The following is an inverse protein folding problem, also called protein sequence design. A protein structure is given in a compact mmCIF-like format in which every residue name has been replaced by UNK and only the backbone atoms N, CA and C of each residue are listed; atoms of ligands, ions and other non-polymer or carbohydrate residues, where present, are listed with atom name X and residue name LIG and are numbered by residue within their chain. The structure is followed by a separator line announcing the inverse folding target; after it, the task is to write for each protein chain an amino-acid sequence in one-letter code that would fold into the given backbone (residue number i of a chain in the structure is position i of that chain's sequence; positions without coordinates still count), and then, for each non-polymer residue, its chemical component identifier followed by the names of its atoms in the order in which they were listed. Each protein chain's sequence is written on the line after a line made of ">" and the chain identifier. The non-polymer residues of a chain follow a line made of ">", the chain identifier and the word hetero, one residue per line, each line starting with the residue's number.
data_IF_148133932066
#
_entry.id   IF_148133932066
#
_cell.length_a   1.000
_cell.length_b   1.000
_cell.length_c   1.000
_cell.angle_alpha   90.00
_cell.angle_beta   90.00
_cell.angle_gamma   90.00
#
_symmetry.space_group_name_H-M   'P 1'
#
loop_
_entity.id
_entity.type
_entity.pdbx_description
1 polymer ?
#
# COMPACT_ATOMS: atom_id res chain seq x y z
N UNK A 1 53.25 -28.68 57.75
CA UNK A 1 52.00 -28.82 57.86
C UNK A 1 51.75 -27.21 57.27
N UNK A 2 51.73 -27.18 55.72
CA UNK A 2 50.70 -25.86 55.28
C UNK A 2 49.68 -26.84 54.57
N UNK A 3 48.47 -26.13 54.89
CA UNK A 3 47.36 -25.54 54.54
C UNK A 3 46.76 -25.12 53.41
N UNK A 4 46.79 -25.50 51.76
CA UNK A 4 46.41 -24.66 50.69
C UNK A 4 45.12 -24.94 50.86
N UNK A 5 44.07 -23.77 50.50
CA UNK A 5 42.69 -23.24 50.28
C UNK A 5 42.66 -23.69 48.87
N UNK A 6 41.87 -24.01 48.21
CA UNK A 6 41.75 -23.92 47.05
C UNK A 6 40.40 -23.32 46.97
N UNK A 7 40.59 -21.33 46.35
CA UNK A 7 39.14 -21.09 46.04
C UNK A 7 38.64 -21.24 45.10
N UNK A 8 37.20 -21.64 44.88
CA UNK A 8 36.94 -22.40 43.55
C UNK A 8 35.77 -20.84 42.85
N UNK A 9 36.27 -20.18 41.83
CA UNK A 9 35.85 -19.02 41.54
C UNK A 9 34.61 -19.57 40.36
N UNK A 10 33.14 -19.63 40.74
CA UNK A 10 32.21 -19.45 39.78
C UNK A 10 32.00 -18.21 39.55
N UNK A 11 32.23 -18.46 38.08
CA UNK A 11 31.88 -17.50 36.95
C UNK A 11 30.63 -17.89 36.63
N UNK A 12 29.93 -16.82 37.53
CA UNK A 12 28.34 -17.01 36.69
C UNK A 12 27.88 -16.29 35.05
N UNK A 13 27.99 -16.95 34.05
CA UNK A 13 28.01 -16.56 32.75
C UNK A 13 26.28 -16.05 32.61
N UNK A 14 26.17 -14.87 32.95
CA UNK A 14 24.97 -14.22 32.58
C UNK A 14 25.11 -14.19 31.42
N UNK A 15 23.98 -15.50 30.42
CA UNK A 15 23.44 -14.95 29.35
C UNK A 15 22.24 -13.98 29.32
N UNK A 16 22.74 -13.00 28.88
CA UNK A 16 21.73 -12.07 28.48
C UNK A 16 20.97 -12.18 26.96
N UNK A 17 20.33 -12.65 27.48
CA UNK A 17 19.24 -12.72 26.60
C UNK A 17 18.83 -11.71 26.05
N UNK A 18 19.71 -11.05 24.55
CA UNK A 18 19.02 -10.07 23.56
C UNK A 18 18.28 -10.07 23.04
N UNK A 19 16.97 -9.59 23.67
CA UNK A 19 15.79 -9.40 23.57
C UNK A 19 15.36 -8.17 22.15
N UNK A 20 15.17 -8.38 21.04
CA UNK A 20 15.55 -7.71 20.25
C UNK A 20 14.74 -6.46 20.56
N UNK A 21 15.07 -5.25 20.55
CA UNK A 21 14.39 -4.27 21.32
C UNK A 21 13.51 -3.79 20.53
N UNK A 22 11.90 -3.84 20.91
CA UNK A 22 10.93 -3.42 19.94
C UNK A 22 10.94 -2.16 19.70
N UNK A 23 10.88 -2.12 17.96
CA UNK A 23 10.72 -0.36 18.18
C UNK A 23 9.67 0.32 18.78
N UNK A 24 10.22 1.25 18.93
CA UNK A 24 9.03 2.55 19.51
C UNK A 24 8.76 3.68 19.08
N UNK A 25 7.54 3.59 17.83
CA UNK A 25 7.62 4.83 17.06
C UNK A 25 6.53 5.89 18.05
N UNK A 26 5.90 5.34 19.02
CA UNK A 26 5.09 6.38 19.59
C UNK A 26 6.44 7.05 20.67
N UNK A 27 7.11 6.40 21.15
CA UNK A 27 8.27 6.92 21.97
C UNK A 27 8.73 8.23 21.44
N UNK A 28 9.13 7.73 19.90
CA UNK A 28 9.71 8.73 18.71
C UNK A 28 8.57 9.77 18.86
N UNK A 29 7.43 9.45 18.34
CA UNK A 29 6.53 10.92 17.96
C UNK A 29 6.51 11.38 19.08
N UNK A 30 6.50 11.03 20.30
CA UNK A 30 6.24 11.68 21.98
C UNK A 30 7.35 12.81 21.90
N UNK A 31 8.88 12.02 21.62
CA UNK A 31 10.04 13.08 21.95
C UNK A 31 10.22 14.29 20.86
N UNK A 32 9.95 13.12 19.59
CA UNK A 32 10.31 14.84 18.42
C UNK A 32 9.04 15.18 18.13
N UNK A 33 8.21 15.46 18.53
CA UNK A 33 6.51 15.76 18.22
C UNK A 33 6.76 16.34 16.52
N UNK A 34 6.89 15.09 15.78
CA UNK A 34 6.64 14.63 14.30
C UNK A 34 6.59 12.88 13.99
N UNK A 35 5.82 13.43 12.76
CA UNK A 35 5.52 11.80 12.66
C UNK A 35 5.75 12.18 11.04
N UNK A 36 6.47 10.98 10.13
CA UNK A 36 6.72 10.96 8.52
C UNK A 36 6.30 9.80 8.47
N UNK A 37 4.72 10.31 7.31
CA UNK A 37 3.71 9.57 6.38
C UNK A 37 4.77 9.18 5.11
N UNK A 38 4.64 8.40 4.94
CA UNK A 38 4.82 7.86 3.63
C UNK A 38 3.54 7.91 2.47
N UNK A 39 3.94 8.83 1.51
CA UNK A 39 2.67 9.06 0.62
C UNK A 39 2.96 8.81 -0.86
N UNK A 40 1.93 8.67 -1.78
CA UNK A 40 2.17 8.11 -3.41
C UNK A 40 2.10 9.15 -3.91
N UNK A 41 2.15 9.79 -4.88
CA UNK A 41 2.09 10.57 -6.18
C UNK A 41 1.16 10.20 -7.19
N UNK A 42 1.12 8.86 -7.56
CA UNK A 42 -0.05 8.55 -8.74
C UNK A 42 -0.59 7.10 -8.27
N UNK A 43 -0.83 6.92 -6.69
CA UNK A 43 -1.74 5.87 -6.37
C UNK A 43 -3.38 5.42 -6.96
N UNK A 44 -3.86 6.56 -8.28
CA UNK A 44 -5.10 6.84 -8.88
C UNK A 44 -5.97 7.64 -7.61
N UNK A 45 -6.94 7.52 -7.41
CA UNK A 45 -7.14 7.89 -5.82
C UNK A 45 -7.49 7.67 -4.45
N UNK A 46 -6.55 6.78 -4.08
CA UNK A 46 -6.15 5.88 -2.74
C UNK A 46 -5.29 6.84 -2.40
N UNK A 47 -4.11 7.48 -3.02
CA UNK A 47 -2.96 8.50 -2.43
C UNK A 47 -1.98 9.17 -3.99
N UNK A 48 -2.43 10.38 -4.04
CA UNK A 48 -1.91 11.21 -4.93
C UNK A 48 -1.23 12.90 -4.78
N UNK A 49 -0.59 13.04 -5.54
CA UNK A 49 0.23 14.72 -5.71
C UNK A 49 -0.74 15.23 -6.38
N UNK A 50 -0.95 17.34 -5.92
CA UNK A 50 -1.73 17.78 -6.47
C UNK A 50 -0.37 18.76 -6.89
N UNK A 51 0.73 18.43 -6.44
CA UNK A 51 1.78 19.48 -6.88
C UNK A 51 2.06 20.17 -5.40
N UNK A 52 3.46 20.89 -5.45
CA UNK A 52 3.79 22.01 -4.52
C UNK A 52 3.40 20.73 -3.18
N UNK A 53 4.13 19.58 -2.69
CA UNK A 53 4.17 19.04 -1.74
C UNK A 53 2.46 18.74 -0.90
N UNK A 54 1.37 18.78 -1.44
CA UNK A 54 0.18 18.60 -1.53
C UNK A 54 0.15 17.31 -1.70
N UNK A 55 -0.40 16.20 -0.91
CA UNK A 55 -0.93 14.89 -1.35
C UNK A 55 -2.52 14.99 -0.33
N UNK A 56 -3.19 14.03 -1.31
CA UNK A 56 -4.71 13.82 -0.80
C UNK A 56 -4.89 12.30 -1.88
N UNK A 57 -5.96 11.81 -0.89
CA UNK A 57 -6.72 10.97 -1.35
C UNK A 57 -6.92 9.51 0.09
N UNK A 58 -8.05 9.13 -0.26
CA UNK A 58 -8.57 8.33 0.40
C UNK A 58 -7.68 7.46 1.71
N UNK A 59 -6.64 7.02 1.35
CA UNK A 59 -5.36 6.72 2.15
C UNK A 59 -4.24 7.71 3.01
N UNK A 60 -4.52 8.39 2.51
CA UNK A 60 -3.74 10.05 2.91
C UNK A 60 -4.75 10.86 3.52
N UNK A 61 -5.87 11.25 3.50
CA UNK A 61 -6.79 11.13 4.67
C UNK A 61 -7.10 10.66 5.87
N UNK A 62 -7.38 9.29 5.55
CA UNK A 62 -7.29 8.38 6.57
C UNK A 62 -6.16 8.81 7.54
N UNK A 63 -4.66 8.83 6.80
CA UNK A 63 -3.77 8.52 7.62
C UNK A 63 -3.54 9.71 8.44
N UNK A 64 -4.30 10.92 8.08
CA UNK A 64 -3.82 12.13 8.82
C UNK A 64 -4.99 12.19 10.20
N UNK A 65 -6.28 11.18 9.49
CA UNK A 65 -6.98 11.19 10.90
C UNK A 65 -6.52 10.19 12.15
N UNK A 66 -5.38 9.42 11.20
CA UNK A 66 -4.55 8.40 12.87
C UNK A 66 -3.31 9.25 13.20
N UNK A 67 -2.96 10.43 12.55
CA UNK A 67 -2.04 11.15 13.26
C UNK A 67 -2.96 12.04 14.69
N UNK A 68 -4.27 12.35 13.73
CA UNK A 68 -5.05 12.97 14.87
C UNK A 68 -5.52 12.66 16.15
N UNK A 69 -5.80 11.00 16.13
CA UNK A 69 -6.30 10.30 16.90
C UNK A 69 -4.96 10.32 17.76
N UNK A 70 -3.83 9.72 17.52
CA UNK A 70 -2.47 10.36 17.77
C UNK A 70 -2.03 11.25 18.55
N UNK A 71 -2.86 12.64 18.34
CA UNK A 71 -2.02 13.61 19.04
C UNK A 71 -3.78 13.45 19.99
N UNK A 72 -4.70 13.32 20.15
CA UNK A 72 -5.33 12.64 21.16
C UNK A 72 -5.32 12.05 22.35
N UNK A 73 -4.21 10.99 21.88
CA UNK A 73 -4.00 9.95 22.79
C UNK A 73 -2.44 10.39 23.68
N UNK A 74 -1.41 11.00 23.01
CA UNK A 74 -0.95 11.38 23.46
C UNK A 74 -0.73 13.05 24.35
N UNK A 75 -1.99 13.89 24.24
CA UNK A 75 -2.37 14.95 24.93
C UNK A 75 -1.37 16.08 23.95
N UNK A 76 -1.23 15.91 22.73
CA UNK A 76 -0.09 17.13 22.20
C UNK A 76 -0.46 17.09 20.54
N UNK A 77 0.38 18.50 19.98
CA UNK A 77 -0.18 18.16 18.34
C UNK A 77 1.48 17.57 17.68
N UNK A 78 1.00 17.40 16.75
CA UNK A 78 2.31 16.17 15.94
C UNK A 78 2.27 17.21 14.27
N UNK A 79 3.59 17.44 14.28
CA UNK A 79 4.20 17.92 13.39
C UNK A 79 3.82 16.70 11.95
N UNK A 80 2.87 17.00 11.16
CA UNK A 80 2.92 15.59 10.12
C UNK A 80 4.40 16.03 8.55
N UNK A 81 5.38 15.31 8.78
CA UNK A 81 5.89 15.22 7.37
C UNK A 81 5.61 14.14 6.49
N UNK A 82 5.66 14.76 4.93
CA UNK A 82 5.01 13.51 4.29
C UNK A 82 6.68 13.42 3.54
N UNK A 83 6.84 12.24 3.13
CA UNK A 83 7.89 11.63 2.73
C UNK A 83 7.41 11.00 1.27
N UNK A 84 7.51 11.18 -0.01
CA UNK A 84 7.44 10.84 -1.30
C UNK A 84 7.93 9.35 -1.48
N UNK A 85 6.94 8.52 -1.66
CA UNK A 85 7.33 6.71 -2.10
C UNK A 85 6.89 6.40 -2.92
N UNK A 86 7.49 5.46 -3.70
CA UNK A 86 7.29 4.75 -4.88
C UNK A 86 7.00 2.90 -4.12
N UNK A 87 6.67 2.28 -5.19
CA UNK A 87 6.42 0.82 -4.63
C UNK A 87 7.74 0.36 -4.52
N UNK A 88 8.50 0.53 -4.91
CA UNK A 88 10.23 -0.09 -4.48
C UNK A 88 10.53 -0.36 -3.63
N UNK A 89 10.56 1.70 -3.39
CA UNK A 89 11.48 2.21 -2.38
C UNK A 89 11.01 2.11 -0.63
N UNK A 90 9.25 1.73 -0.80
CA UNK A 90 8.59 2.29 0.74
C UNK A 90 9.09 0.92 1.72
N UNK A 91 8.77 0.17 1.65
CA UNK A 91 9.35 -1.32 2.58
C UNK A 91 10.83 -0.49 3.46
N UNK A 92 11.71 -0.22 2.41
CA UNK A 92 13.32 0.19 2.56
C UNK A 92 13.27 1.31 3.67
N UNK A 93 12.14 2.33 3.28
CA UNK A 93 12.04 3.19 3.73
C UNK A 93 11.35 3.07 5.18
N UNK A 94 10.16 2.59 5.31
CA UNK A 94 9.92 2.24 6.28
C UNK A 94 10.51 1.16 7.47
N UNK A 95 11.59 0.17 7.60
CA UNK A 95 12.36 -0.96 7.59
C UNK A 95 13.66 0.03 8.50
N UNK A 96 13.62 1.23 7.58
CA UNK A 96 15.42 1.92 8.04
C UNK A 96 14.54 2.94 9.11
N UNK A 97 13.01 3.53 9.08
CA UNK A 97 12.37 4.40 10.18
C UNK A 97 13.00 5.79 9.43
N UNK A 98 12.95 6.00 8.45
CA UNK A 98 12.82 7.19 7.37
C UNK A 98 11.70 7.63 7.45
N UNK A 99 10.91 6.52 7.33
CA UNK A 99 9.01 6.68 7.23
C UNK A 99 8.58 5.72 8.38
N UNK A 100 7.46 6.27 8.90
CA UNK A 100 6.53 5.93 10.73
C UNK A 100 5.78 4.89 9.97
N UNK A 101 4.68 5.95 9.16
CA UNK A 101 3.80 4.56 8.69
C UNK A 101 3.44 4.65 7.38
N UNK A 102 3.30 4.13 6.29
CA UNK A 102 2.82 4.17 4.53
C UNK A 102 1.19 3.99 4.77
N UNK A 103 0.69 4.37 4.35
CA UNK A 103 -0.81 4.53 3.79
C UNK A 103 -1.10 4.59 2.44
N UNK A 104 -0.73 3.57 1.30
CA UNK A 104 -0.86 3.55 0.11
C UNK A 104 -1.46 2.50 -0.31
N UNK A 105 -1.03 2.15 -1.47
CA UNK A 105 -1.92 1.12 -2.41
C UNK A 105 -0.39 -0.22 -2.00
N UNK A 106 0.12 -0.32 -1.17
CA UNK A 106 0.74 -1.31 -0.71
C UNK A 106 0.20 -3.25 -0.11
N UNK A 107 0.09 -4.10 -0.69
CA UNK A 107 -0.81 -4.88 -1.03
C UNK A 107 -0.21 -6.06 0.44
N UNK A 108 -1.07 -6.49 1.35
CA UNK A 108 0.08 -7.05 2.44
C UNK A 108 -0.10 -8.54 1.68
N UNK A 109 1.16 -9.19 1.86
CA UNK A 109 1.78 -10.16 1.69
C UNK A 109 2.35 -11.05 2.38
N UNK A 110 2.55 -12.01 2.43
CA UNK A 110 3.55 -13.21 3.22
C UNK A 110 4.83 -12.69 3.05
N UNK A 111 5.48 -12.42 1.93
CA UNK A 111 6.77 -12.25 1.70
C UNK A 111 7.36 -10.68 2.55
N UNK A 112 6.58 -9.88 1.93
CA UNK A 112 6.00 -8.17 2.99
C UNK A 112 6.34 -8.05 4.39
N UNK A 113 5.41 -9.17 4.63
CA UNK A 113 5.12 -9.66 6.48
C UNK A 113 6.72 -9.92 6.68
N UNK A 114 7.46 -10.74 5.99
CA UNK A 114 8.84 -10.58 6.80
C UNK A 114 9.61 -9.62 7.18
N UNK A 115 9.56 -8.03 6.59
CA UNK A 115 10.28 -6.91 6.66
C UNK A 115 9.56 -6.24 7.58
N UNK A 116 8.41 -6.07 7.10
CA UNK A 116 7.31 -4.93 7.97
C UNK A 116 6.41 -5.82 8.77
N UNK A 117 5.03 -4.74 9.81
CA UNK A 117 3.87 -5.36 9.75
C UNK A 117 3.00 -4.51 9.43
N UNK A 118 1.61 -5.36 8.94
CA UNK A 118 0.56 -4.40 8.45
C UNK A 118 -0.74 -4.66 9.68
N UNK A 119 -1.03 -3.35 9.05
CA UNK A 119 -2.54 -3.29 9.85
C UNK A 119 -3.27 -3.56 9.28
N UNK A 120 -4.64 -3.29 9.84
CA UNK A 120 -5.79 -4.09 9.70
C UNK A 120 -6.04 -3.41 7.89
N UNK A 121 -6.69 -4.48 7.04
CA UNK A 121 -7.24 -4.82 5.64
C UNK A 121 -7.78 -3.01 5.67
N UNK A 122 -7.65 -2.13 4.97
CA UNK A 122 -8.54 -0.84 4.48
C UNK A 122 -9.06 -1.08 3.22
N UNK A 123 -8.72 -2.09 2.25
CA UNK A 123 -9.36 -1.66 0.93
C UNK A 123 -9.24 -3.46 0.39
N UNK A 124 -10.35 -3.99 -0.55
CA UNK A 124 -10.03 -5.10 -1.04
C UNK A 124 -9.39 -4.88 -2.70
N UNK A 125 -8.48 -5.07 -3.15
CA UNK A 125 -8.11 -4.88 -4.52
C UNK A 125 -8.24 -5.68 -5.25
N UNK A 126 -8.21 -5.31 -6.41
CA UNK A 126 -8.18 -6.34 -7.54
C UNK A 126 -7.14 -6.16 -8.75
N UNK A 127 -6.67 -7.05 -9.08
CA UNK A 127 -5.44 -6.85 -10.46
C UNK A 127 -6.22 -6.51 -11.65
N UNK A 128 -5.86 -6.00 -12.44
CA UNK A 128 -7.21 -5.72 -13.37
C UNK A 128 -6.11 -5.98 -14.88
N UNK A 129 -6.55 -5.65 -15.95
CA UNK A 129 -5.98 -4.93 -17.18
C UNK A 129 -6.12 -3.76 -17.71
N UNK A 130 -5.67 -2.56 -17.65
CA UNK A 130 -6.49 -1.47 -18.66
C UNK A 130 -5.78 -2.03 -20.12
N UNK A 131 -6.14 -1.19 -21.03
CA UNK A 131 -5.91 -1.18 -22.67
C UNK A 131 -7.16 0.10 -22.94
N UNK A 132 -6.41 0.05 -24.55
CA UNK A 132 -6.90 0.90 -25.45
C UNK A 132 -8.46 0.40 -26.17
N UNK A 133 -9.54 0.52 -26.18
CA UNK A 133 -10.92 0.14 -26.62
C UNK A 133 -10.85 -0.57 -27.81
N UNK A 134 -9.58 0.11 -28.78
CA UNK A 134 -9.69 -0.60 -29.93
C UNK A 134 -8.77 -1.45 -30.30
N UNK A 135 -7.97 -2.12 -28.97
CA UNK A 135 -6.91 -2.80 -28.95
C UNK A 135 -7.03 -4.42 -29.51
N UNK A 136 -8.40 -4.58 -29.34
CA UNK A 136 -8.63 -5.96 -29.28
C UNK A 136 -8.24 -6.93 -28.25
N UNK A 137 -7.65 -6.31 -26.66
CA UNK A 137 -7.57 -6.95 -26.00
C UNK A 137 -8.82 -7.20 -24.73
N UNK A 138 -8.91 -8.27 -24.51
CA UNK A 138 -10.56 -8.44 -23.74
C UNK A 138 -10.44 -9.31 -22.30
N UNK A 139 -9.07 -10.24 -22.41
CA UNK A 139 -8.92 -10.92 -21.35
C UNK A 139 -6.77 -11.36 -21.38
N UNK A 140 -6.32 -11.86 -20.37
CA UNK A 140 -4.91 -11.94 -20.06
C UNK A 140 -4.56 -12.78 -21.34
N UNK A 141 -5.27 -13.79 -21.83
CA UNK A 141 -4.57 -14.44 -23.32
C UNK A 141 -4.02 -13.74 -24.36
N UNK A 142 -5.32 -12.15 -24.32
CA UNK A 142 -5.09 -11.61 -25.24
C UNK A 142 -3.28 -10.86 -24.97
N UNK A 143 -3.08 -10.85 -24.31
CA UNK A 143 -1.72 -10.41 -24.24
C UNK A 143 -0.38 -10.90 -24.99
N UNK A 144 -0.88 -12.01 -24.93
CA UNK A 144 0.21 -12.86 -26.21
C UNK A 144 0.70 -12.02 -27.62
N UNK A 145 2.21 -11.69 -27.42
CA UNK A 145 2.86 -10.97 -28.77
C UNK A 145 2.52 -9.62 -28.43
N UNK A 146 2.20 -8.93 -27.19
CA UNK A 146 1.90 -7.41 -26.66
C UNK A 146 2.84 -6.84 -26.28
N UNK A 147 2.99 -5.59 -26.41
CA UNK A 147 3.92 -5.18 -25.32
C UNK A 147 3.04 -4.36 -23.70
N UNK A 148 3.83 -5.13 -23.09
CA UNK A 148 2.26 -4.57 -21.55
C UNK A 148 3.28 -4.14 -20.71
N UNK A 149 2.88 -2.82 -20.16
CA UNK A 149 3.04 -1.91 -18.97
C UNK A 149 3.02 -2.45 -17.39
N UNK A 150 4.03 -2.12 -16.94
CA UNK A 150 3.83 -2.25 -15.00
C UNK A 150 4.27 -1.76 -14.42
N UNK A 151 4.34 -1.61 -13.26
CA UNK A 151 5.16 -0.58 -12.30
C UNK A 151 6.06 -1.59 -11.72
N UNK A 152 7.50 -1.01 -11.28
CA UNK A 152 8.39 -1.67 -10.77
C UNK A 152 8.23 -1.49 -9.06
N UNK A 153 8.32 -3.15 -8.66
CA UNK A 153 8.44 -3.01 -6.93
C UNK A 153 6.74 -3.93 -6.81
N UNK A 154 5.49 -3.74 -7.80
CA UNK A 154 4.54 -4.34 -7.77
C UNK A 154 4.41 -5.71 -7.73
N UNK A 155 3.39 -6.18 -7.00
CA UNK A 155 2.92 -7.82 -7.51
C UNK A 155 2.06 -7.97 -8.50
N UNK A 156 2.24 -7.46 -9.56
CA UNK A 156 1.46 -7.15 -10.79
C UNK A 156 2.77 -7.69 -11.28
N UNK A 157 4.01 -7.42 -11.24
CA UNK A 157 5.34 -7.97 -12.06
C UNK A 157 5.68 -9.63 -11.82
N UNK A 158 5.19 -9.58 -10.83
CA UNK A 158 5.45 -11.11 -10.48
C UNK A 158 3.66 -12.00 -10.49
N UNK A 159 2.92 -11.35 -10.50
CA UNK A 159 1.87 -11.97 -11.53
C UNK A 159 1.77 -12.39 -12.86
N UNK A 160 2.32 -11.40 -13.69
CA UNK A 160 2.02 -11.38 -14.67
C UNK A 160 3.39 -12.50 -15.38
N UNK A 161 4.44 -12.97 -14.35
CA UNK A 161 5.06 -13.56 -14.72
C UNK A 161 4.77 -14.96 -14.72
N UNK A 162 3.84 -15.43 -12.86
CA UNK A 162 3.02 -16.61 -13.21
C UNK A 162 1.96 -17.21 -14.17
N UNK A 163 1.39 -15.66 -14.64
CA UNK A 163 0.09 -15.81 -16.10
C UNK A 163 0.52 -16.24 -17.00
N UNK A 164 2.01 -15.91 -17.37
CA UNK A 164 2.58 -16.41 -18.95
C UNK A 164 2.98 -17.07 -18.88
N UNK A 165 3.77 -18.49 -17.68
CA UNK A 165 4.01 -19.77 -17.57
C UNK A 165 2.70 -20.48 -17.85
N UNK A 166 1.34 -19.62 -16.88
CA UNK A 166 0.49 -20.78 -16.55
C UNK A 166 -0.08 -20.80 -17.96
N UNK A 167 -0.34 -19.62 -18.79
CA UNK A 167 -0.96 -19.63 -20.31
C UNK A 167 -0.27 -19.58 -21.12
N UNK A 168 0.91 -20.15 -20.94
CA UNK A 168 1.90 -20.25 -22.22
C UNK A 168 1.46 -19.37 -23.27
N UNK A 169 1.60 -17.55 -23.03
CA UNK A 169 1.72 -16.61 -23.42
C UNK A 169 3.10 -15.91 -23.53
N UNK A 170 3.23 -14.98 -24.40
CA UNK A 170 4.59 -14.55 -24.55
C UNK A 170 4.30 -13.11 -24.65
N UNK A 171 5.03 -11.92 -23.92
CA UNK A 171 4.95 -10.63 -24.24
C UNK A 171 5.86 -9.89 -23.69
N UNK A 172 6.07 -8.44 -24.16
CA UNK A 172 6.88 -7.46 -23.81
C UNK A 172 6.82 -7.03 -22.61
N UNK A 173 7.07 -7.35 -21.07
CA UNK A 173 7.40 -6.23 -20.37
C UNK A 173 8.09 -4.88 -20.37
N UNK A 174 7.14 -3.81 -19.93
CA UNK A 174 7.94 -2.82 -19.95
C UNK A 174 7.47 -2.42 -18.79
N UNK A 175 8.65 -1.54 -17.93
CA UNK A 175 8.14 -0.96 -16.57
C UNK A 175 8.43 0.42 -16.44
N UNK A 176 7.40 0.81 -15.93
CA UNK A 176 7.47 2.52 -15.45
C UNK A 176 8.37 2.55 -13.62
N UNK A 177 8.58 4.06 -13.78
CA UNK A 177 8.84 4.11 -12.03
C UNK A 177 8.14 4.39 -11.32
N UNK A 178 6.65 4.95 -11.42
CA UNK A 178 5.65 4.71 -10.73
C UNK A 178 4.60 4.34 -11.48
N UNK A 179 3.27 4.68 -11.02
CA UNK A 179 1.83 4.60 -11.81
C UNK A 179 1.51 5.46 -12.46
N UNK A 180 1.56 6.45 -12.54
CA UNK A 180 1.82 7.83 -13.52
C UNK A 180 2.60 7.70 -15.26
N UNK A 181 4.08 7.16 -14.94
CA UNK A 181 5.00 6.77 -16.02
C UNK A 181 4.29 5.65 -16.73
N UNK A 182 3.77 4.53 -16.10
CA UNK A 182 3.14 3.00 -16.56
C UNK A 182 1.83 3.34 -17.23
N UNK A 183 1.40 4.10 -17.00
CA UNK A 183 -0.37 4.72 -17.86
C UNK A 183 0.32 5.68 -18.88
N UNK A 184 1.29 6.34 -18.64
CA UNK A 184 1.47 7.20 -19.70
C UNK A 184 2.17 6.22 -21.22
N UNK A 185 2.74 5.08 -20.99
CA UNK A 185 3.02 4.06 -21.81
C UNK A 185 1.87 3.31 -22.32
N UNK A 186 1.05 2.94 -21.98
CA UNK A 186 -0.15 3.06 -22.59
C UNK A 186 -0.89 3.82 -23.22
N UNK A 187 -0.93 5.18 -22.23
CA UNK A 187 -1.49 6.35 -23.19
C UNK A 187 -0.90 7.28 -24.36
N UNK A 188 0.79 6.92 -24.66
CA UNK A 188 1.53 7.13 -25.97
C UNK A 188 1.39 5.83 -26.51
N UNK A 189 0.64 4.44 -26.44
CA UNK A 189 0.91 3.45 -27.18
C UNK A 189 1.72 3.24 -27.03
N UNK A 190 3.39 3.42 -26.57
CA UNK A 190 4.30 2.51 -26.15
C UNK A 190 4.23 0.92 -25.40
N UNK A 191 3.06 0.84 -24.80
CA UNK A 191 2.23 -0.17 -24.48
C UNK A 191 1.00 -0.54 -24.97
N UNK A 192 0.91 -1.75 -24.96
CA UNK A 192 -0.71 -2.15 -25.34
C UNK A 192 -1.60 -2.44 -24.60
N UNK A 193 -1.07 -2.76 -23.04
CA UNK A 193 -1.78 -3.03 -21.98
C UNK A 193 -0.92 -2.39 -21.01
N UNK A 194 -1.69 -1.74 -19.59
CA UNK A 194 -1.50 -1.70 -18.25
C UNK A 194 -1.54 -3.21 -17.23
N UNK A 195 -1.32 -3.56 -17.02
CA UNK A 195 -1.64 -4.44 -15.57
C UNK A 195 -1.34 -3.84 -14.34
N UNK A 196 -1.98 -3.57 -13.45
CA UNK A 196 -2.00 -3.14 -12.16
C UNK A 196 -3.10 -3.34 -11.56
N UNK A 197 -3.58 -2.44 -10.54
CA UNK A 197 -4.44 -2.21 -9.67
C UNK A 197 -5.80 -1.84 -9.92
N UNK A 198 -7.10 -2.08 -9.89
CA UNK A 198 -8.16 -1.69 -10.70
C UNK A 198 -8.10 -0.31 -10.07
N UNK A 199 -8.36 0.15 -8.66
CA UNK A 199 -8.79 1.82 -8.23
C UNK A 199 -7.50 2.20 -9.00
N UNK A 200 -6.51 2.20 -9.28
CA UNK A 200 -4.95 2.87 -9.37
C UNK A 200 -5.52 2.99 -11.19
N UNK A 201 -5.76 1.85 -11.84
CA UNK A 201 -5.59 1.80 -13.30
C UNK A 201 -7.28 2.92 -13.59
N UNK A 202 -8.32 2.85 -12.82
CA UNK A 202 -9.36 4.25 -12.58
C UNK A 202 -9.06 5.68 -12.68
N UNK A 203 -8.42 5.61 -11.95
CA UNK A 203 -7.95 6.66 -11.44
C UNK A 203 -7.14 7.31 -12.42
N UNK A 204 -6.21 6.93 -12.86
CA UNK A 204 -5.57 7.01 -14.14
C UNK A 204 -6.04 7.40 -14.99
N UNK A 205 -6.61 6.55 -15.56
CA UNK A 205 -7.75 6.82 -17.07
C UNK A 205 -8.97 7.81 -16.32
N UNK A 206 -9.70 7.94 -15.23
CA UNK A 206 -10.28 9.24 -15.25
C UNK A 206 -9.30 10.71 -15.28
N UNK A 207 -8.14 10.51 -15.34
CA UNK A 207 -7.28 11.87 -15.59
C UNK A 207 -6.95 12.15 -16.56
N UNK A 208 -6.94 11.05 -17.56
CA UNK A 208 -6.56 11.04 -18.55
C UNK A 208 -7.39 11.95 -19.75
N UNK A 209 -6.94 12.95 -20.48
CA UNK A 209 -7.50 14.03 -21.02
C UNK A 209 -8.22 13.14 -22.22
N UNK A 210 -7.95 11.60 -22.17
CA UNK A 210 -8.66 10.93 -23.76
C UNK A 210 -9.29 9.69 -22.52
N UNK A 211 -10.02 10.02 -21.68
CA UNK A 211 -10.49 8.89 -20.64
C UNK A 211 -11.06 7.88 -21.36
N UNK A 212 -12.05 8.71 -22.58
CA UNK A 212 -13.16 7.66 -23.07
C UNK A 212 -12.28 6.37 -23.88
N UNK A 213 -10.96 6.74 -24.43
CA UNK A 213 -10.57 5.65 -25.53
C UNK A 213 -9.82 4.58 -24.52
N UNK A 214 -9.33 4.48 -23.05
CA UNK A 214 -9.33 3.32 -22.44
C UNK A 214 -10.45 2.72 -21.60
N UNK A 215 -10.02 1.23 -21.81
CA UNK A 215 -11.55 0.33 -20.80
C UNK A 215 -10.49 -0.59 -19.67
N UNK A 216 -11.04 -0.94 -18.69
CA UNK A 216 -10.51 -2.26 -17.78
C UNK A 216 -11.22 -3.42 -18.11
N UNK A 217 -10.32 -4.20 -18.43
CA UNK A 217 -10.87 -5.97 -19.02
C UNK A 217 -10.45 -6.61 -18.31
N UNK A 218 -10.83 -8.24 -18.72
CA UNK A 218 -11.07 -9.26 -18.13
C UNK A 218 -11.15 -9.46 -16.70
N UNK A 219 -11.01 -10.94 -16.36
CA UNK A 219 -11.79 -11.24 -15.15
C UNK A 219 -10.20 -10.45 -14.14
N UNK A 220 -10.40 -10.74 -12.70
CA UNK A 220 -9.50 -10.00 -11.76
C UNK A 220 -8.14 -11.14 -11.67
N UNK A 221 -7.54 -10.51 -11.95
CA UNK A 221 -6.29 -11.64 -11.84
C UNK A 221 -5.81 -12.27 -10.99
N UNK A 222 -5.92 -10.94 -9.80
CA UNK A 222 -5.66 -11.39 -8.00
C UNK A 222 -6.67 -10.49 -7.52
N UNK A 223 -6.88 -10.96 -6.52
CA UNK A 223 -7.70 -10.39 -4.89
C UNK A 223 -6.73 -9.94 -3.82
N UNK A 224 -6.41 -8.57 -3.57
CA UNK A 224 -5.22 -8.46 -3.09
C UNK A 224 -5.44 -7.39 -1.48
N UNK A 225 -5.83 -8.12 -0.14
CA UNK A 225 -5.87 -6.92 0.71
C UNK A 225 -4.86 -5.75 0.59
N UNK A 226 -5.10 -4.67 0.70
CA UNK A 226 -4.15 -3.31 0.62
C UNK A 226 -4.52 -2.87 2.43
N UNK A 227 -3.20 -2.44 2.45
CA UNK A 227 -3.15 -1.83 4.74
C UNK A 227 -1.94 -0.94 4.57
N UNK A 228 -1.88 -0.46 5.49
CA UNK A 228 -0.96 0.65 5.97
C UNK A 228 0.16 -0.32 6.62
N UNK A 229 1.16 0.07 6.38
CA UNK A 229 2.50 -1.11 7.00
C UNK A 229 3.54 0.13 8.01
N UNK A 230 3.61 -0.48 8.75
CA UNK A 230 4.89 0.33 10.36
C UNK A 230 5.87 -1.00 9.91
N UNK A 231 6.68 -0.17 10.97
CA UNK A 231 7.98 -0.96 10.95
C UNK A 231 7.70 -2.96 12.02
N UNK A 232 8.25 -3.63 11.57
CA UNK A 232 8.48 -4.70 12.10
C UNK A 232 8.47 -4.54 14.08
N UNK A 233 7.77 -5.49 14.59
CA UNK A 233 7.84 -5.80 16.00
C UNK A 233 7.83 -4.29 16.92
N UNK A 234 6.76 -3.62 16.24
CA UNK A 234 6.06 -2.27 16.91
C UNK A 234 4.47 -2.52 17.54
N UNK A 235 4.28 -3.33 17.84
CA UNK A 235 3.02 -3.25 18.49
C UNK A 235 1.93 -2.45 19.01
N UNK A 236 2.90 -1.66 19.74
CA UNK A 236 1.89 -0.47 20.64
C UNK A 236 1.54 0.56 19.70
N UNK A 237 3.02 0.75 18.39
CA UNK A 237 1.88 2.00 17.60
C UNK A 237 1.43 1.09 16.51
N UNK A 238 1.16 -0.01 16.30
CA UNK A 238 0.01 -1.16 15.06
C UNK A 238 -0.90 -1.06 16.02
N UNK A 239 -1.00 -1.31 17.22
CA UNK A 239 -2.06 -1.57 17.99
C UNK A 239 -2.79 0.16 17.67
N UNK A 240 -2.14 1.34 18.18
CA UNK A 240 -2.57 2.71 17.72
C UNK A 240 -3.42 2.95 16.60
N UNK A 241 -2.56 2.41 15.43
CA UNK A 241 -3.27 2.81 14.44
C UNK A 241 -4.51 1.53 13.93
N UNK A 242 -4.40 0.51 14.73
CA UNK A 242 -5.66 -0.51 14.18
C UNK A 242 -6.80 0.19 15.16
N UNK A 243 -6.47 1.04 16.33
CA UNK A 243 -7.44 1.33 16.72
C UNK A 243 -8.19 2.73 16.38
N UNK A 244 -7.55 3.49 15.83
CA UNK A 244 -8.25 4.70 14.71
C UNK A 244 -8.50 3.99 13.47
N UNK A 245 -8.17 2.76 12.99
CA UNK A 245 -8.66 2.90 11.90
C UNK A 245 -10.02 1.44 12.00
N UNK A 246 -10.23 1.21 13.05
CA UNK A 246 -11.16 0.81 13.32
C UNK A 246 -12.76 1.89 14.21
N UNK A 247 -12.30 2.93 14.47
CA UNK A 247 -12.93 4.14 14.81
C UNK A 247 -13.52 4.72 13.96
N UNK A 248 -12.54 4.74 13.30
CA UNK A 248 -12.94 5.05 11.56
C UNK A 248 -13.89 4.90 10.62
N UNK A 249 -13.94 3.16 10.85
CA UNK A 249 -14.83 2.34 10.04
C UNK A 249 -16.28 2.57 11.27
N UNK A 250 -16.30 2.63 12.59
CA UNK A 250 -17.15 2.41 13.04
C UNK A 250 -18.29 3.34 13.28
N UNK A 251 -17.60 4.70 12.94
CA UNK A 251 -18.10 6.27 12.64
C UNK A 251 -18.38 6.74 11.68
N UNK A 252 -18.17 5.48 10.57
CA UNK A 252 -18.78 5.99 9.23
C UNK A 252 -17.69 6.67 8.62
N UNK A 253 -16.46 7.39 9.09
CA UNK A 253 -15.57 7.62 8.46
C UNK A 253 -14.82 7.30 7.32
N UNK A 254 -14.40 6.17 7.11
CA UNK A 254 -14.19 5.83 5.90
C UNK A 254 -14.68 5.70 4.79
N UNK A 255 -16.05 5.25 5.11
CA UNK A 255 -17.17 5.28 4.37
C UNK A 255 -17.55 6.62 3.28
N UNK A 256 -17.43 7.66 3.93
CA UNK A 256 -17.45 9.19 3.69
C UNK A 256 -16.51 9.47 2.99
N UNK A 257 -14.98 9.05 3.25
CA UNK A 257 -14.13 9.20 2.60
C UNK A 257 -13.66 8.32 1.22
N UNK A 258 -14.38 7.07 1.54
CA UNK A 258 -14.90 6.62 0.00
C UNK A 258 -15.90 7.16 -1.09
N UNK A 259 -16.75 7.41 -0.42
CA UNK A 259 -17.55 8.68 -1.48
C UNK A 259 -16.78 9.57 -1.69
N UNK A 260 -16.30 10.31 -0.82
CA UNK A 260 -15.36 11.61 -1.11
C UNK A 260 -14.87 11.38 -2.68
N UNK A 261 -13.52 10.47 -2.22
CA UNK A 261 -12.57 10.16 -3.03
C UNK A 261 -12.99 9.61 -4.61
N UNK A 262 -13.97 8.32 -4.68
CA UNK A 262 -14.62 7.66 -5.86
C UNK A 262 -15.09 7.72 -6.28
N UNK A 263 -16.46 8.53 -5.35
CA UNK A 263 -17.72 8.71 -6.14
C UNK A 263 -18.07 10.23 -6.62
N UNK A 264 -17.16 11.22 -5.85
CA UNK A 264 -17.44 12.68 -6.32
C UNK A 264 -16.37 13.14 -7.07
N UNK A 265 -16.49 14.03 -7.63
CA UNK A 265 -15.47 14.69 -8.57
C UNK A 265 -14.23 15.15 -7.25
N UNK A 266 -13.32 14.54 -8.10
CA UNK A 266 -11.71 14.96 -7.21
C UNK A 266 -10.92 15.89 -7.97
N UNK A 267 -10.07 16.93 -7.56
CA UNK A 267 -8.61 17.66 -8.09
C UNK A 267 -8.16 16.75 -8.80
N UNK A 268 -7.38 17.29 -9.75
CA UNK A 268 -7.47 18.49 -10.49
C UNK A 268 -8.11 18.26 -11.37
N UNK A 269 -8.38 17.57 -11.90
CA UNK A 269 -9.81 17.07 -13.45
C UNK A 269 -11.10 17.54 -13.13
N UNK A 270 -11.59 17.21 -11.55
CA UNK A 270 -12.68 17.87 -11.48
C UNK A 270 -13.79 16.80 -11.97
N UNK A 271 -13.51 15.62 -11.52
CA UNK A 271 -14.01 14.22 -12.34
C UNK A 271 -14.15 13.09 -10.96
N UNK A 272 -15.14 12.26 -11.14
CA UNK A 272 -15.27 10.67 -10.81
C UNK A 272 -14.73 9.91 -10.74
N UNK A 273 -13.93 9.06 -10.27
CA UNK A 273 -13.15 8.23 -10.57
C UNK A 273 -14.88 6.73 -11.09
N UNK A 274 -15.48 7.13 -10.22
CA UNK A 274 -17.23 6.17 -10.41
C UNK A 274 -16.64 4.87 -9.62
N UNK A 275 -15.76 4.35 -8.91
CA UNK A 275 -15.64 3.00 -8.31
C UNK A 275 -16.32 2.95 -6.81
N UNK A 276 -17.53 2.32 -6.90
CA UNK A 276 -18.26 2.20 -5.78
C UNK A 276 -17.54 1.18 -4.50
N UNK A 277 -17.40 1.33 -3.52
CA UNK A 277 -17.23 0.24 -2.54
C UNK A 277 -17.24 -0.86 -2.52
N UNK A 278 -16.65 -2.08 -2.59
CA UNK A 278 -17.07 -3.27 -2.81
C UNK A 278 -17.61 -3.68 -1.38
N UNK A 279 -18.22 -5.38 -1.20
CA UNK A 279 -19.07 -6.05 -0.57
C UNK A 279 -17.49 -6.60 0.20
N UNK A 280 -16.78 -7.16 -0.99
CA UNK A 280 -15.18 -7.71 0.18
C UNK A 280 -14.48 -6.60 0.81
N UNK A 281 -14.50 -4.89 0.82
CA UNK A 281 -14.06 -4.54 1.76
C UNK A 281 -15.12 -3.94 2.67
N UNK A 282 -16.24 -3.73 2.84
CA UNK A 282 -17.08 -3.66 3.71
C UNK A 282 -16.71 -5.08 4.66
N UNK A 283 -16.93 -6.01 4.20
CA UNK A 283 -16.88 -7.65 5.30
C UNK A 283 -15.32 -7.28 5.58
N UNK A 284 -14.24 -7.04 5.13
CA UNK A 284 -13.07 -6.61 5.78
C UNK A 284 -13.26 -5.44 6.74
N UNK A 285 -13.59 -4.25 6.43
CA UNK A 285 -13.90 -3.39 7.54
C UNK A 285 -15.20 -4.14 8.99
N UNK A 286 -15.64 -5.26 8.50
CA UNK A 286 -16.68 -5.23 9.78
C UNK A 286 -16.32 -6.50 10.22
N UNK A 287 -15.31 -7.10 9.44
CA UNK A 287 -14.28 -8.56 10.22
C UNK A 287 -12.81 -7.97 9.97
N UNK A 288 -12.38 -7.01 11.05
CA UNK A 288 -11.14 -6.23 10.73
C UNK A 288 -10.17 -7.32 11.14
N UNK A 289 -9.16 -7.50 9.94
CA UNK A 289 -8.02 -8.39 10.26
C UNK A 289 -6.91 -7.96 9.31
N UNK A 290 -5.45 -8.59 9.15
CA UNK A 290 -4.40 -8.59 8.46
C UNK A 290 -3.89 -9.69 7.84
N UNK A 291 -5.30 -10.73 7.03
CA UNK A 291 -4.62 -11.86 6.08
C UNK A 291 -3.91 -11.61 5.28
N UNK A 292 -2.51 -11.89 4.49
CA UNK A 292 -2.39 -11.91 3.54
C UNK A 292 -2.57 -12.23 1.93
N UNK A 293 -2.33 -11.63 1.34
CA UNK A 293 -3.02 -11.84 -0.07
C UNK A 293 -2.88 -13.81 -0.78
N UNK A 294 -2.36 -14.50 -0.10
CA UNK A 294 -2.26 -15.82 -0.10
C UNK A 294 -3.62 -16.55 0.19
N UNK A 295 -4.44 -15.41 1.60
CA UNK A 295 -5.29 -16.33 2.27
C UNK A 295 -6.69 -15.50 1.08
N UNK A 296 -6.86 -15.06 0.10
CA UNK A 296 -7.60 -14.85 -0.94
C UNK A 296 -7.74 -15.12 -2.02
N UNK A 297 -6.74 -15.78 -2.46
CA UNK A 297 -6.25 -16.24 -3.86
C UNK A 297 -6.38 -18.02 -4.20
N UNK A 298 -6.60 -18.45 -2.61
CA UNK A 298 -6.52 -19.99 -2.85
C UNK A 298 -7.98 -20.38 -3.83
#
# INVERSE_FOLDING_TARGET
>A
MKKHLLAVAVMALAAGSAMAQANDTLSKINSSGSITLGVRESSGALAYTLGDGKYVGFHTEMAENIVSDLEKKLGKKIDKKYQPVTSQNRIPLVVNGTVDIECGSTTNDMNRQKDVDFANTTYIEQVRIATRKDSGIKDVKDLNGKTVATTTGTTSVQLLRQNKRAEGIEFKNVMGKDHADSFLLLETGRADAFVMDGSILAGNISKSKNAGDFVIVGEALSTEPIACMVRKNDPEFLKAVNESIARQVKDGTLEKLWDKWFMQPIPPANVAVGLPLSDATREAWNNPNNKPKEAYNN
#
